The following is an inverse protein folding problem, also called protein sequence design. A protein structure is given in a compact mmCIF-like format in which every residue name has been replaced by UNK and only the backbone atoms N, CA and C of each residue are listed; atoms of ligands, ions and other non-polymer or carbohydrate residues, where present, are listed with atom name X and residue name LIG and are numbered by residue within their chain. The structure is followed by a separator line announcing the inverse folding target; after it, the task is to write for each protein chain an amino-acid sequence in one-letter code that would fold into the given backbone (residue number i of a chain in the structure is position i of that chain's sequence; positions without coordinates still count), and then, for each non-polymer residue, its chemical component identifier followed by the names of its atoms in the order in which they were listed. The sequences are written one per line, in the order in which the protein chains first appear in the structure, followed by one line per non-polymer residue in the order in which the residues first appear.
data_IF_131234664213
#
_entry.id   IF_131234664213
#
_cell.length_a   1.000
_cell.length_b   1.000
_cell.length_c   1.000
_cell.angle_alpha   90.00
_cell.angle_beta   90.00
_cell.angle_gamma   90.00
#
_symmetry.space_group_name_H-M   'P 1'
#
loop_
_entity.id
_entity.type
_entity.pdbx_description
1 polymer ?
#
# COMPACT_ATOMS: atom_id res chain seq x y z
N UNK A 1 0.56 13.55 25.54
CA UNK A 1 0.73 12.88 23.77
C UNK A 1 1.13 13.70 22.86
N UNK A 2 2.06 14.09 21.64
CA UNK A 2 2.44 14.50 20.67
C UNK A 2 1.21 14.69 20.07
N UNK A 3 0.12 15.62 19.15
CA UNK A 3 -0.84 15.52 18.72
C UNK A 3 0.28 14.92 17.47
N UNK A 4 -0.27 13.95 16.40
CA UNK A 4 -0.16 13.94 15.26
C UNK A 4 -0.53 14.62 14.46
N UNK A 5 0.32 14.85 13.25
CA UNK A 5 0.17 16.26 12.40
C UNK A 5 -0.11 14.98 11.16
N UNK A 6 -1.00 15.30 9.94
CA UNK A 6 -1.78 14.64 9.22
C UNK A 6 -0.59 14.90 8.01
N UNK A 7 -0.41 13.81 7.24
CA UNK A 7 0.99 13.58 6.46
C UNK A 7 0.04 14.47 5.28
N UNK A 8 1.20 15.36 4.36
CA UNK A 8 0.52 15.80 2.83
C UNK A 8 0.32 14.69 1.80
N UNK A 9 -0.79 14.82 1.24
CA UNK A 9 -1.39 13.70 0.53
C UNK A 9 -1.07 14.15 -1.07
N UNK A 10 -0.83 13.29 -1.79
CA UNK A 10 -0.64 13.20 -2.87
C UNK A 10 -1.93 13.46 -4.40
N UNK A 11 -2.18 14.54 -3.74
CA UNK A 11 -4.17 14.47 -4.57
C UNK A 11 -4.03 14.68 -6.24
N UNK A 12 -3.12 13.65 -7.01
CA UNK A 12 -3.54 14.03 -8.19
C UNK A 12 -4.64 13.39 -8.65
N UNK A 13 -5.98 14.50 -9.37
CA UNK A 13 -7.39 13.83 -10.00
C UNK A 13 -6.87 12.69 -10.97
N UNK A 14 -5.87 13.49 -12.05
CA UNK A 14 -5.76 12.55 -13.38
C UNK A 14 -5.52 10.85 -12.66
N UNK A 15 -4.25 11.10 -12.31
CA UNK A 15 -4.04 9.51 -11.56
C UNK A 15 -5.08 8.63 -11.03
N UNK A 16 -6.23 9.60 -10.07
CA UNK A 16 -6.80 8.45 -9.34
C UNK A 16 -8.28 8.57 -10.38
N UNK A 17 -8.44 9.26 -10.93
CA UNK A 17 -9.35 8.52 -12.52
C UNK A 17 -8.93 7.72 -13.34
N UNK A 18 -7.66 7.65 -13.87
CA UNK A 18 -7.23 6.94 -14.56
C UNK A 18 -6.28 5.47 -13.76
N UNK A 19 -6.04 4.96 -12.55
CA UNK A 19 -4.88 4.61 -12.23
C UNK A 19 -5.77 4.35 -10.78
N UNK A 20 -6.29 4.25 -9.76
CA UNK A 20 -6.79 3.98 -8.81
C UNK A 20 -7.84 2.99 -8.78
N UNK A 21 -8.73 2.82 -10.26
CA UNK A 21 -9.95 2.05 -10.52
C UNK A 21 -11.07 1.91 -9.34
N UNK A 22 -11.43 3.52 -9.50
CA UNK A 22 -12.49 3.74 -8.53
C UNK A 22 -13.81 3.03 -9.44
N UNK A 23 -15.16 3.13 -8.51
CA UNK A 23 -16.25 3.22 -9.08
C UNK A 23 -16.96 4.17 -9.71
N UNK A 24 -18.24 4.55 -10.13
CA UNK A 24 -19.05 5.86 -11.11
C UNK A 24 -19.14 6.66 -9.98
N UNK A 25 -19.95 6.21 -8.76
CA UNK A 25 -19.70 6.17 -7.28
C UNK A 25 -18.93 7.29 -6.66
N UNK A 26 -17.64 6.67 -6.63
CA UNK A 26 -16.41 6.78 -6.07
C UNK A 26 -15.88 7.81 -6.70
N UNK A 27 -16.16 8.26 -8.45
CA UNK A 27 -15.67 9.38 -9.35
C UNK A 27 -16.63 10.20 -9.00
N UNK A 28 -17.82 10.48 -8.51
CA UNK A 28 -18.51 11.33 -8.73
C UNK A 28 -18.06 11.99 -7.31
N UNK A 29 -18.13 11.36 -6.17
CA UNK A 29 -17.36 11.98 -4.74
C UNK A 29 -15.81 12.97 -4.98
N UNK A 30 -14.87 12.43 -6.24
CA UNK A 30 -14.13 13.08 -6.32
C UNK A 30 -14.25 14.13 -6.84
N UNK A 31 -15.03 14.34 -7.81
CA UNK A 31 -14.87 15.50 -8.57
C UNK A 31 -15.52 16.42 -7.98
N UNK A 32 -16.36 16.26 -6.85
CA UNK A 32 -17.90 17.05 -5.75
C UNK A 32 -15.82 17.19 -4.51
N UNK A 33 -14.84 17.12 -4.47
CA UNK A 33 -13.98 17.07 -3.27
C UNK A 33 -13.03 17.93 -3.65
N UNK A 34 -12.81 19.14 -3.00
CA UNK A 34 -11.89 19.80 -2.81
C UNK A 34 -10.74 19.31 -2.20
N UNK A 35 -10.46 18.88 -1.34
CA UNK A 35 -9.17 18.02 -0.53
C UNK A 35 -8.98 16.47 -0.70
N UNK A 36 -7.94 16.34 -0.30
CA UNK A 36 -7.80 14.81 -0.30
C UNK A 36 -8.70 13.93 0.93
N UNK A 37 -8.61 14.73 1.75
CA UNK A 37 -8.77 14.00 3.35
C UNK A 37 -10.14 13.83 3.16
N UNK A 38 -10.92 15.24 2.29
CA UNK A 38 -12.50 15.35 2.37
C UNK A 38 -12.97 14.21 1.82
N UNK A 39 -12.12 13.77 0.52
CA UNK A 39 -12.49 13.10 -0.43
C UNK A 39 -12.88 11.51 0.18
N UNK A 40 -11.61 10.97 0.98
CA UNK A 40 -11.38 9.48 1.58
C UNK A 40 -12.28 9.48 2.81
N UNK A 41 -12.62 10.49 3.55
CA UNK A 41 -13.43 10.90 4.58
C UNK A 41 -15.15 10.53 3.78
N UNK A 42 -15.28 11.28 2.57
CA UNK A 42 -16.31 11.04 2.27
C UNK A 42 -16.66 9.78 1.26
N UNK A 43 -15.87 9.14 0.61
CA UNK A 43 -15.74 7.43 0.55
C UNK A 43 -16.06 6.55 2.08
N UNK A 44 -15.67 6.90 2.81
CA UNK A 44 -16.11 5.86 4.12
C UNK A 44 -17.47 6.15 4.60
N UNK A 45 -18.11 7.78 4.82
CA UNK A 45 -19.40 8.38 4.94
C UNK A 45 -20.13 7.23 4.75
N UNK A 46 -20.02 7.27 2.82
CA UNK A 46 -21.08 6.60 2.02
C UNK A 46 -20.44 5.29 1.94
N UNK A 47 -19.82 4.79 2.98
CA UNK A 47 -19.64 3.02 2.68
C UNK A 47 -18.72 2.68 1.74
N UNK A 48 -18.19 3.35 1.05
CA UNK A 48 -17.47 3.12 -0.62
C UNK A 48 -16.14 2.43 -0.14
N UNK A 49 -15.89 1.82 0.70
CA UNK A 49 -14.63 1.49 1.69
C UNK A 49 -13.62 0.59 0.96
N UNK A 50 -13.63 0.21 -0.22
CA UNK A 50 -13.02 -0.45 -1.11
C UNK A 50 -12.14 0.78 -1.97
N UNK A 51 -12.98 1.67 -2.44
CA UNK A 51 -12.99 2.21 -3.15
C UNK A 51 -11.90 3.52 -2.63
N UNK A 52 -12.24 3.62 -0.63
CA UNK A 52 -11.33 4.49 -0.02
C UNK A 52 -10.13 4.02 -0.07
N UNK A 53 -9.86 2.70 -0.04
CA UNK A 53 -8.66 1.52 -0.06
C UNK A 53 -7.42 1.99 -0.76
N UNK A 54 -8.92 2.24 -2.42
CA UNK A 54 -8.30 2.32 -3.90
C UNK A 54 -7.51 3.90 -3.91
N UNK A 55 -8.07 4.56 -3.24
CA UNK A 55 -7.58 5.92 -3.52
C UNK A 55 -6.72 6.17 -2.17
N UNK A 56 -6.81 6.34 -1.11
CA UNK A 56 -5.61 6.36 -0.06
C UNK A 56 -4.33 5.46 -0.41
N UNK A 57 -4.21 4.21 -1.72
CA UNK A 57 -3.24 3.76 -1.85
C UNK A 57 -2.21 4.72 -2.45
N UNK A 58 -3.19 5.77 -3.60
CA UNK A 58 -2.57 6.32 -4.19
C UNK A 58 -2.28 7.90 -3.76
N UNK A 59 -3.06 7.99 -2.81
CA UNK A 59 -2.82 9.56 -2.13
C UNK A 59 -1.96 9.87 -0.90
N UNK A 60 -1.47 8.53 -0.51
CA UNK A 60 -0.65 8.27 0.83
C UNK A 60 0.72 8.74 0.12
N UNK A 61 2.01 9.28 0.50
CA UNK A 61 2.81 9.54 -0.18
C UNK A 61 3.54 8.10 0.07
N UNK A 62 4.44 7.75 -0.88
CA UNK A 62 5.12 6.47 -1.71
C UNK A 62 5.67 5.76 -0.11
N UNK A 63 6.52 6.72 0.35
CA UNK A 63 6.61 5.44 2.22
C UNK A 63 5.67 5.06 2.43
N UNK A 64 5.12 5.52 3.11
CA UNK A 64 3.11 5.70 3.93
C UNK A 64 2.77 4.30 3.05
N UNK A 65 2.38 4.64 1.96
CA UNK A 65 1.53 3.44 0.83
C UNK A 65 2.81 2.02 1.02
N UNK A 66 3.83 1.91 0.78
CA UNK A 66 4.42 1.07 1.28
C UNK A 66 3.91 0.33 2.76
N UNK A 67 4.58 1.43 3.97
CA UNK A 67 4.32 0.82 4.94
C UNK A 67 3.56 0.31 4.97
N UNK A 68 1.93 0.70 5.25
CA UNK A 68 0.99 0.16 4.63
C UNK A 68 1.11 -1.05 4.58
N UNK A 69 1.15 -1.17 3.05
CA UNK A 69 1.71 -2.49 2.60
C UNK A 69 2.41 -3.63 3.24
N UNK A 70 3.44 -3.69 4.18
CA UNK A 70 4.35 -3.56 4.60
C UNK A 70 3.32 -4.27 6.19
N UNK A 71 3.13 -3.57 6.90
CA UNK A 71 1.70 -3.31 8.13
C UNK A 71 0.75 -4.79 7.68
N UNK A 72 0.36 -4.77 6.36
CA UNK A 72 -0.71 -5.76 6.28
C UNK A 72 -0.61 -6.78 5.92
N UNK A 73 0.67 -7.16 5.56
CA UNK A 73 1.24 -8.26 4.82
C UNK A 73 2.40 -8.97 6.37
N UNK A 74 2.72 -8.30 7.01
CA UNK A 74 2.98 -9.00 8.77
C UNK A 74 1.57 -9.32 9.52
N UNK A 75 0.39 -9.11 9.15
CA UNK A 75 -0.54 -9.90 9.41
C UNK A 75 -1.24 -11.09 8.66
N UNK A 76 -0.27 -11.67 8.09
CA UNK A 76 -0.40 -12.92 6.79
C UNK A 76 -0.10 -14.05 8.10
N UNK A 77 -0.44 -15.14 8.32
CA UNK A 77 -0.70 -16.10 8.63
C UNK A 77 0.55 -17.11 8.83
N UNK A 78 1.36 -17.16 9.13
CA UNK A 78 2.42 -18.22 8.65
C UNK A 78 3.73 -17.94 7.72
N UNK A 79 3.51 -16.28 7.84
CA UNK A 79 4.52 -15.80 7.17
C UNK A 79 6.18 -15.89 7.68
N UNK A 80 6.47 -16.43 8.85
CA UNK A 80 7.73 -16.28 9.29
C UNK A 80 8.08 -17.75 8.49
N UNK A 81 7.06 -18.32 8.00
CA UNK A 81 7.56 -20.02 7.59
C UNK A 81 7.82 -19.57 6.29
N UNK A 82 7.64 -18.60 5.42
CA UNK A 82 8.02 -18.21 3.77
C UNK A 82 8.71 -17.54 3.02
N UNK A 83 10.29 -18.45 3.43
CA UNK A 83 11.76 -17.64 3.65
C UNK A 83 11.05 -16.58 2.49
N UNK A 84 10.84 -16.88 1.20
CA UNK A 84 11.17 -16.13 -0.01
C UNK A 84 9.84 -14.68 0.00
N UNK A 85 9.00 -15.06 0.64
CA UNK A 85 7.73 -13.74 0.69
C UNK A 85 8.41 -12.86 2.14
N UNK A 86 8.70 -13.32 3.51
CA UNK A 86 9.39 -12.78 4.33
C UNK A 86 10.68 -11.92 4.14
N UNK A 87 11.40 -12.23 2.75
CA UNK A 87 12.22 -11.72 2.39
C UNK A 87 12.25 -10.24 1.52
N UNK A 88 10.79 -10.79 0.78
CA UNK A 88 9.90 -9.42 0.31
C UNK A 88 9.36 -8.41 1.53
N UNK A 89 8.87 -8.90 2.09
CA UNK A 89 8.54 -8.19 2.80
C UNK A 89 9.28 -7.19 3.97
N UNK A 90 10.28 -7.74 4.37
CA UNK A 90 11.66 -7.03 5.17
C UNK A 90 12.43 -6.44 4.31
N UNK A 91 12.38 -6.65 3.05
CA UNK A 91 13.37 -5.64 1.68
C UNK A 91 12.49 -4.58 1.52
N UNK A 92 11.58 -4.52 1.71
CA UNK A 92 10.23 -3.19 1.44
C UNK A 92 10.35 -2.55 2.76
N UNK A 93 10.00 -2.91 4.14
CA UNK A 93 10.35 -2.13 5.11
C UNK A 93 11.89 -1.63 5.52
N UNK A 94 12.79 -2.51 5.15
CA UNK A 94 14.35 -1.58 5.31
C UNK A 94 14.64 -0.43 3.95
N UNK A 95 13.81 -0.51 3.08
CA UNK A 95 13.43 0.33 1.76
C UNK A 95 12.67 1.77 2.80
N UNK A 96 11.57 1.55 3.61
CA UNK A 96 10.68 2.39 4.70
C UNK A 96 11.22 2.89 5.56
N UNK A 97 12.24 2.37 5.69
CA UNK A 97 13.52 3.00 6.73
C UNK A 97 14.54 4.08 6.06
N UNK A 98 15.27 3.32 5.26
CA UNK A 98 16.39 4.04 4.38
C UNK A 98 15.72 4.92 3.74
N UNK A 99 14.86 4.81 2.71
CA UNK A 99 14.45 5.15 1.04
C UNK A 99 16.07 5.33 0.34
N UNK A 100 16.51 4.37 0.71
CA UNK A 100 17.85 4.75 -0.40
C UNK A 100 17.79 3.87 -1.26
N UNK A 101 18.21 4.59 -2.40
CA UNK A 101 17.72 3.99 -3.75
C UNK A 101 18.21 2.33 -4.00
N UNK A 102 19.50 2.04 -3.42
CA UNK A 102 20.00 0.57 -3.26
C UNK A 102 19.07 -0.39 -2.53
N UNK A 103 18.22 0.16 -1.68
CA UNK A 103 17.37 -0.67 -0.93
C UNK A 103 16.24 -0.62 -1.77
N UNK A 104 15.59 0.40 -2.52
CA UNK A 104 14.75 -0.04 -3.59
C UNK A 104 15.13 -0.93 -4.74
N UNK A 105 16.48 -0.88 -5.24
CA UNK A 105 16.91 -2.06 -5.81
C UNK A 105 16.86 -3.55 -5.10
N UNK A 106 17.00 -3.31 -3.94
CA UNK A 106 17.01 -4.79 -2.99
C UNK A 106 15.95 -5.27 -2.88
N UNK A 107 14.71 -4.25 -2.74
CA UNK A 107 13.54 -4.87 -3.12
C UNK A 107 13.33 -5.25 -4.22
N UNK A 108 13.49 -4.97 -5.66
CA UNK A 108 12.64 -5.25 -6.75
C UNK A 108 13.70 -6.64 -6.96
N UNK A 109 14.58 -7.22 -6.64
CA UNK A 109 15.49 -8.25 -6.40
C UNK A 109 14.59 -9.38 -5.71
N UNK A 110 14.24 -9.41 -4.56
CA UNK A 110 13.25 -9.57 -3.47
C UNK A 110 11.75 -10.06 -4.31
N UNK A 111 11.03 -9.33 -4.91
CA UNK A 111 10.04 -9.43 -5.59
C UNK A 111 10.35 -10.53 -6.80
N UNK A 112 11.38 -10.34 -7.12
CA UNK A 112 11.77 -10.92 -8.73
C UNK A 112 11.28 -12.60 -7.92
N UNK A 113 12.13 -12.71 -6.60
CA UNK A 113 12.20 -14.48 -6.24
C UNK A 113 10.77 -14.39 -5.67
N UNK A 114 9.91 -13.78 -5.13
CA UNK A 114 9.09 -14.14 -4.46
C UNK A 114 7.71 -14.54 -5.91
N UNK A 115 6.77 -14.55 -5.68
CA UNK A 115 5.40 -15.21 -6.21
C UNK A 115 4.75 -13.46 -6.22
N UNK A 116 4.39 -13.63 -7.93
CA UNK A 116 4.01 -12.66 -8.44
C UNK A 116 2.19 -12.58 -8.39
N UNK A 117 1.74 -14.16 -7.89
CA UNK A 117 0.15 -14.20 -7.51
C UNK A 117 0.19 -13.77 -6.08
N UNK A 118 1.52 -13.41 -5.29
CA UNK A 118 0.66 -13.45 -3.70
C UNK A 118 1.33 -11.60 -3.66
N UNK A 119 1.01 -11.28 -2.21
CA UNK A 119 1.29 -9.96 -1.65
C UNK A 119 2.28 -9.78 -1.47
N UNK A 120 2.98 -10.26 -0.84
CA UNK A 120 4.36 -10.09 -0.43
C UNK A 120 5.41 -9.87 -1.82
N UNK A 121 5.10 -10.37 -2.90
CA UNK A 121 6.06 -9.83 -3.73
C UNK A 121 5.56 -8.12 -4.45
N UNK A 122 4.53 -8.23 -4.05
CA UNK A 122 3.57 -6.94 -4.58
C UNK A 122 4.21 -5.21 -3.23
N UNK A 123 4.73 -5.93 -2.45
CA UNK A 123 4.68 -5.40 -1.28
C UNK A 123 6.16 -4.79 -1.55
N UNK A 124 7.10 -5.50 -1.66
CA UNK A 124 8.66 -5.57 -2.17
C UNK A 124 8.17 -4.46 -3.89
N UNK A 125 7.49 -4.74 -4.94
CA UNK A 125 7.83 -4.55 -5.94
C UNK A 125 7.19 -2.87 -5.75
N UNK A 126 6.60 -2.55 -4.47
CA UNK A 126 6.19 -1.00 -4.26
C UNK A 126 7.24 -0.29 -3.94
N UNK A 127 7.83 -0.96 -2.85
CA UNK A 127 9.43 -0.20 -2.10
C UNK A 127 10.40 -0.20 -3.98
N UNK A 128 10.14 -1.14 -4.70
CA UNK A 128 11.20 -1.13 -5.60
C UNK A 128 10.64 -0.24 -6.89
N UNK A 129 9.39 0.28 -7.19
CA UNK A 129 9.16 1.65 -8.05
C UNK A 129 9.09 2.63 -7.20
N UNK A 130 9.52 3.01 -6.24
CA UNK A 130 9.90 4.29 -5.23
C UNK A 130 11.09 4.79 -5.51
N UNK A 131 11.82 3.47 -6.26
CA UNK A 131 13.22 3.85 -6.71
C UNK A 131 13.47 4.66 -7.98
N UNK A 132 14.90 5.09 -8.34
CA UNK A 132 14.71 6.22 -9.42
C UNK A 132 14.91 5.65 -10.69
N UNK A 133 14.67 3.94 -10.92
CA UNK A 133 15.19 3.35 -12.22
C UNK A 133 13.82 2.14 -12.02
N UNK A 134 13.53 1.24 -12.98
CA UNK A 134 12.84 0.20 -13.58
C UNK A 134 13.85 -0.60 -14.05
N UNK A 135 14.99 -0.10 -14.80
CA UNK A 135 15.66 -0.71 -15.16
C UNK A 135 16.96 -2.00 -14.29
N UNK A 136 17.10 -2.72 -15.11
CA UNK A 136 18.46 -3.13 -14.24
C UNK A 136 19.83 -2.32 -14.36
N UNK A 137 20.45 -2.35 -12.49
CA UNK A 137 21.95 -2.18 -13.03
C UNK A 137 22.85 -2.03 -14.18
N UNK A 138 23.23 -0.97 -14.87
CA UNK A 138 23.89 -0.85 -15.80
C UNK A 138 23.59 -0.94 -17.32
N UNK A 139 21.51 -0.98 -17.00
CA UNK A 139 21.31 -0.15 -18.43
C UNK A 139 20.93 1.25 -18.46
N UNK A 140 20.32 1.81 -19.80
CA UNK A 140 19.58 3.09 -19.23
C UNK A 140 18.20 3.39 -18.63
N UNK A 141 18.55 4.56 -17.60
CA UNK A 141 17.65 4.56 -16.38
C UNK A 141 15.92 4.86 -17.01
N UNK A 142 15.12 4.40 -16.79
CA UNK A 142 13.93 3.95 -16.90
C UNK A 142 12.80 4.07 -15.63
N UNK A 143 12.76 5.88 -15.61
CA UNK A 143 11.65 6.35 -14.00
C UNK A 143 10.43 5.65 -14.23
N UNK A 144 10.69 5.02 -12.78
CA UNK A 144 9.23 4.47 -12.55
C UNK A 144 8.08 5.78 -12.64
N UNK A 145 6.96 5.59 -13.27
CA UNK A 145 5.50 6.19 -13.14
C UNK A 145 5.11 6.55 -11.77
N UNK A 146 4.74 8.14 -11.30
CA UNK A 146 4.59 8.63 -9.87
C UNK A 146 3.41 7.50 -9.48
N UNK A 147 2.41 7.18 -10.27
CA UNK A 147 1.87 6.47 -9.74
C UNK A 147 1.81 4.74 -9.24
N UNK A 148 2.60 4.30 -10.17
CA UNK A 148 2.94 3.00 -9.80
C UNK A 148 3.60 2.42 -8.40
N UNK A 149 3.86 3.07 -7.23
CA UNK A 149 3.72 2.73 -5.68
C UNK A 149 2.57 2.19 -5.42
N UNK A 150 1.66 3.30 -5.51
CA UNK A 150 0.34 3.28 -5.45
C UNK A 150 -0.91 1.99 -5.56
N UNK A 151 -0.43 1.47 -6.94
CA UNK A 151 -0.55 0.73 -7.33
C UNK A 151 0.11 -1.14 -7.21
N UNK A 152 0.90 -1.13 -6.83
CA UNK A 152 1.66 -1.94 -6.21
C UNK A 152 0.59 -2.18 -5.09
N UNK A 153 0.88 -1.08 -4.04
CA UNK A 153 0.24 -1.18 -3.08
C UNK A 153 -1.14 -1.91 -2.62
N UNK A 154 -2.19 -1.34 -3.66
CA UNK A 154 -3.27 -1.69 -3.73
C UNK A 154 -3.35 -3.28 -4.24
N UNK A 155 -2.53 -3.66 -5.14
CA UNK A 155 -2.61 -4.76 -5.37
C UNK A 155 -1.78 -5.69 -4.53
N UNK A 156 -1.29 -5.43 -3.56
CA UNK A 156 -0.26 -6.46 -2.61
C UNK A 156 -1.70 -6.20 -1.70
N UNK A 157 -2.48 -5.48 -1.05
CA UNK A 157 -3.81 -5.12 -0.63
C UNK A 157 -5.18 -6.61 -0.52
N UNK A 158 -5.01 -6.38 -2.15
CA UNK A 158 -5.87 -7.05 -2.72
C UNK A 158 -5.70 -8.63 -2.38
N UNK A 159 -4.57 -8.81 -3.01
CA UNK A 159 -4.27 -10.38 -3.15
C UNK A 159 -4.21 -10.66 -1.49
N UNK A 160 -3.48 -10.05 -0.47
CA UNK A 160 -3.39 -10.23 0.61
C UNK A 160 -4.83 -11.42 1.04
N UNK A 161 -5.72 -10.36 0.87
CA UNK A 161 -6.85 -10.89 1.31
C UNK A 161 -7.57 -11.87 0.75
N UNK A 162 -6.72 -12.46 -0.20
CA UNK A 162 -7.06 -13.79 -0.55
C UNK A 162 -6.22 -15.15 -0.70
N UNK A 163 -4.93 -14.89 0.26
CA UNK A 163 -3.86 -15.39 0.52
C UNK A 163 -4.93 -16.95 1.22
N UNK A 164 -4.79 -18.09 1.04
CA UNK A 164 -5.58 -19.16 1.81
C UNK A 164 -5.32 -19.31 3.31
N UNK A 165 -3.57 -19.09 3.35
CA UNK A 165 -3.97 -19.07 5.11
C UNK A 165 -4.60 -18.40 5.92
N UNK A 166 -5.47 -17.69 5.17
CA UNK A 166 -6.85 -16.74 6.24
C UNK A 166 -7.68 -17.90 6.28
N UNK A 167 -7.77 -18.92 6.09
CA UNK A 167 -8.80 -19.86 5.63
C UNK A 167 -9.79 -19.50 5.14
N UNK A 168 -10.54 -18.24 5.03
CA UNK A 168 -11.27 -17.70 4.22
C UNK A 168 -10.84 -16.51 3.43
N UNK A 169 -11.69 -15.80 2.25
CA UNK A 169 -11.54 -13.95 1.73
C UNK A 169 -11.39 -13.10 3.19
N UNK A 170 -10.30 -12.62 3.10
CA UNK A 170 -10.89 -11.28 3.78
C UNK A 170 -10.76 -9.73 3.18
N UNK A 171 -12.17 -9.40 3.45
CA UNK A 171 -12.56 -7.97 2.65
C UNK A 171 -11.44 -7.10 2.73
N UNK A 172 -11.17 -6.24 1.49
CA UNK A 172 -10.43 -5.54 1.32
C UNK A 172 -10.59 -4.56 2.40
N UNK A 173 -11.85 -4.02 2.63
CA UNK A 173 -12.27 -2.56 3.51
C UNK A 173 -11.22 -3.19 5.09
N UNK A 174 -11.00 -4.84 5.43
CA UNK A 174 -10.44 -5.01 6.85
C UNK A 174 -9.06 -4.11 6.67
N UNK A 175 -8.36 -3.67 5.46
CA UNK A 175 -7.32 -3.23 5.92
C UNK A 175 -7.10 -2.04 5.91
N UNK A 176 -8.49 -0.93 5.65
CA UNK A 176 -8.21 0.36 5.50
C UNK A 176 -8.07 1.07 6.90
N UNK A 177 -8.37 0.50 8.06
CA UNK A 177 -8.06 1.20 9.19
C UNK A 177 -6.59 1.68 9.51
N UNK A 178 -5.47 1.00 9.03
CA UNK A 178 -4.44 1.05 9.45
C UNK A 178 -3.92 2.51 8.17
N UNK A 179 -4.65 2.22 6.99
CA UNK A 179 -4.12 3.52 5.85
C UNK A 179 -4.63 4.61 6.58
N UNK A 180 -6.03 4.58 7.33
CA UNK A 180 -6.31 5.87 7.71
C UNK A 180 -5.86 6.51 8.89
N UNK A 181 -5.25 5.78 10.29
CA UNK A 181 -4.14 5.93 10.73
C UNK A 181 -2.71 6.34 10.37
N UNK A 182 -2.43 6.19 9.41
CA UNK A 182 -1.29 6.69 8.17
C UNK A 182 -1.65 8.36 8.08
N UNK A 183 -2.88 8.05 6.99
CA UNK A 183 -3.34 9.44 6.47
C UNK A 183 -3.27 10.56 7.53
N UNK A 184 -3.97 10.51 9.20
CA UNK A 184 -3.54 10.60 10.09
C UNK A 184 -2.24 11.42 10.60
N UNK A 185 -1.39 10.73 10.63
CA UNK A 185 -0.09 10.94 10.52
C UNK A 185 0.56 9.84 11.65
N UNK A 186 -0.19 8.74 12.24
CA UNK A 186 -0.02 8.66 12.77
C UNK A 186 0.96 7.25 12.91
N UNK A 187 1.37 6.08 13.23
CA UNK A 187 2.50 5.24 12.65
C UNK A 187 1.66 3.58 12.23
N UNK A 188 0.60 3.48 12.74
CA UNK A 188 -0.16 2.70 12.35
C UNK A 188 -0.40 1.23 13.66
N UNK A 189 0.32 1.78 14.10
CA UNK A 189 0.51 -0.03 14.73
C UNK A 189 -0.02 -0.22 15.92
N UNK A 190 -1.25 0.75 16.15
CA UNK A 190 -2.81 0.39 16.66
C UNK A 190 -3.62 0.28 16.20
N UNK A 191 -3.69 0.38 15.27
CA UNK A 191 -4.89 0.29 14.24
C UNK A 191 -4.39 -1.30 13.81
N UNK A 192 -3.31 -1.42 13.51
CA UNK A 192 -2.74 -3.41 12.93
C UNK A 192 -2.94 -3.80 14.04
N UNK A 193 -3.03 -3.68 15.27
CA UNK A 193 -3.03 -4.49 16.57
C UNK A 193 -4.51 -5.18 16.83
N UNK A 194 -5.18 -3.89 16.21
CA UNK A 194 -6.92 -4.11 16.32
C UNK A 194 -7.21 -4.90 14.91
N UNK A 195 -7.01 -4.33 13.87
CA UNK A 195 -7.68 -5.69 12.64
C UNK A 195 -7.04 -7.22 12.85
N UNK A 196 -5.28 -7.35 13.53
CA UNK A 196 -5.18 -8.57 13.77
C UNK A 196 -6.02 -9.06 14.89
N UNK A 197 -6.34 -8.55 15.75
CA UNK A 197 -7.67 -9.32 16.70
C UNK A 197 -9.17 -9.76 15.90
N UNK A 198 -9.10 -8.84 15.05
CA UNK A 198 -10.52 -9.01 14.52
C UNK A 198 -10.17 -9.97 13.09
N UNK A 199 -8.67 -10.42 13.12
CA UNK A 199 -8.62 -11.86 11.90
C UNK A 199 -8.68 -12.95 12.56
N UNK A 200 -8.19 -13.04 14.22
CA UNK A 200 -8.21 -14.20 15.43
C UNK A 200 -9.48 -14.89 14.53
#
# INVERSE_FOLDING_TARGET
MASASPVALRFRRSELHEHARLSEAAIAVLDDSAQPAEFVNALVAKQLTDDAVHALAMLLPHRQSVWWACMCARLLPGLDKRATDLAAVEAAEKWVQSQAPADAEAAGKAANKADRAKAPAWVAQGAHWCGPSLAPRGQPDVPPSPFLPGVATRSALLLLGYDPAFGRAVPLAEWLPIGLALMAGENGKEAQGLVKQGLA
#
